data_IF_168011007634
#
_entry.id   IF_168011007634
#
_cell.length_a   1.000
_cell.length_b   1.000
_cell.length_c   1.000
_cell.angle_alpha   90.00
_cell.angle_beta   90.00
_cell.angle_gamma   90.00
#
_symmetry.space_group_name_H-M   'P 1'
#
loop_
_entity.id
_entity.type
_entity.pdbx_description
1 polymer ?
#
# COMPACT_ATOMS: atom_id res chain seq x y z
N UNK A 1 -0.23 13.61 -2.70
CA UNK A 1 -1.35 13.76 -3.95
C UNK A 1 -2.11 12.31 -3.39
N UNK A 2 -3.00 11.85 -2.58
CA UNK A 2 -3.93 11.00 -2.80
C UNK A 2 -4.36 10.40 -3.96
N UNK A 3 -4.83 9.25 -4.30
CA UNK A 3 -5.67 8.92 -5.35
C UNK A 3 -6.83 7.92 -5.43
N UNK A 4 -6.48 7.07 -4.53
CA UNK A 4 -7.43 6.20 -3.97
C UNK A 4 -7.35 5.58 -2.72
N UNK A 5 -8.61 4.67 -2.70
CA UNK A 5 -8.25 4.21 -1.06
C UNK A 5 -9.47 3.43 -1.01
N UNK A 6 -9.01 2.44 0.12
CA UNK A 6 -9.89 1.29 0.08
C UNK A 6 -10.33 1.25 2.10
N UNK A 7 -11.31 0.70 1.91
CA UNK A 7 -11.91 0.57 3.61
C UNK A 7 -11.82 -0.79 3.36
N UNK A 8 -11.39 -1.51 4.99
CA UNK A 8 -12.33 -2.64 4.64
C UNK A 8 -13.07 -3.37 6.35
N UNK A 9 -13.98 -4.15 6.46
CA UNK A 9 -14.91 -4.45 7.66
C UNK A 9 -14.20 -3.98 8.82
N UNK A 10 -12.78 -3.92 9.06
CA UNK A 10 -12.73 -3.94 10.26
C UNK A 10 -12.15 -2.26 10.47
N UNK A 11 -12.77 -1.37 9.45
CA UNK A 11 -12.38 0.01 9.59
C UNK A 11 -10.94 0.37 9.48
N UNK A 12 -9.79 -0.55 9.04
CA UNK A 12 -8.83 -0.35 8.22
C UNK A 12 -9.11 0.31 6.76
N UNK A 13 -8.28 1.49 6.82
CA UNK A 13 -7.88 1.98 5.45
C UNK A 13 -6.80 2.18 5.44
N UNK A 14 -7.02 1.96 4.02
CA UNK A 14 -5.55 1.68 3.14
C UNK A 14 -4.99 3.20 1.85
N UNK A 15 -4.83 3.75 1.52
CA UNK A 15 -4.44 4.78 0.76
C UNK A 15 -3.08 4.58 -0.26
N UNK A 16 -3.56 5.08 -1.40
CA UNK A 16 -2.40 5.08 -2.29
C UNK A 16 -2.07 6.61 -2.22
N UNK A 17 -0.79 6.81 -1.66
CA UNK A 17 -0.66 8.06 -1.57
C UNK A 17 0.86 8.29 -3.05
N UNK A 18 0.05 8.68 -4.16
CA UNK A 18 0.41 8.18 -5.37
C UNK A 18 1.94 9.04 -5.23
N UNK A 19 2.01 10.85 -5.39
CA UNK A 19 3.17 11.10 -5.39
C UNK A 19 4.24 10.77 -4.40
N UNK A 20 3.86 10.33 -3.46
CA UNK A 20 4.80 9.78 -2.45
C UNK A 20 5.23 8.58 -2.58
N UNK A 21 4.88 7.99 -3.77
CA UNK A 21 5.40 6.30 -4.21
C UNK A 21 4.66 5.86 -2.97
N UNK A 22 4.00 5.55 -2.46
CA UNK A 22 3.63 4.67 -1.41
C UNK A 22 2.46 4.45 -1.16
N UNK A 23 1.78 3.04 -0.03
CA UNK A 23 0.93 2.98 0.20
C UNK A 23 0.45 3.15 1.90
N UNK A 24 0.00 3.92 2.47
CA UNK A 24 -0.38 4.26 3.83
C UNK A 24 -1.72 3.48 4.32
N UNK A 25 -1.54 2.98 5.44
CA UNK A 25 -2.17 2.29 6.47
C UNK A 25 -2.91 3.40 7.46
N UNK A 26 -4.14 3.52 7.94
CA UNK A 26 -4.70 3.96 9.19
C UNK A 26 -5.59 2.27 10.07
N UNK A 27 -5.26 2.24 11.17
CA UNK A 27 -6.17 1.49 11.64
C UNK A 27 -7.72 1.96 12.31
N UNK A 28 -8.64 1.47 12.48
CA UNK A 28 -10.30 1.87 13.35
C UNK A 28 -9.16 2.50 14.67
N UNK A 29 -9.95 3.82 15.04
CA UNK A 29 -9.52 4.78 16.46
C UNK A 29 -8.37 5.43 16.01
N UNK A 30 -6.93 5.20 14.70
CA UNK A 30 -6.01 5.59 14.77
C UNK A 30 -6.12 6.75 14.00
N UNK A 31 -6.02 8.27 14.23
CA UNK A 31 -6.78 9.92 13.70
C UNK A 31 -5.34 10.64 13.80
N UNK A 32 -4.25 9.86 13.82
CA UNK A 32 -3.06 10.73 14.03
C UNK A 32 -1.80 9.88 13.13
N UNK A 33 -1.26 8.84 13.39
CA UNK A 33 -0.26 8.29 12.53
C UNK A 33 0.00 6.93 11.83
N UNK A 34 -0.63 7.74 10.15
CA UNK A 34 -0.78 6.53 9.12
C UNK A 34 0.33 5.69 9.11
N UNK A 35 0.62 4.35 8.95
CA UNK A 35 1.97 3.89 8.49
C UNK A 35 2.25 3.21 7.00
N UNK A 36 3.72 3.38 6.74
CA UNK A 36 3.89 2.77 5.43
C UNK A 36 3.86 1.71 5.42
N UNK A 37 3.17 1.03 4.30
CA UNK A 37 3.01 -0.49 4.59
C UNK A 37 3.18 -1.16 3.41
N UNK A 38 3.44 -0.18 1.94
CA UNK A 38 4.63 -0.59 0.88
C UNK A 38 4.90 0.97 0.22
N UNK A 39 5.89 0.53 -0.09
CA UNK A 39 6.63 1.24 -0.97
C UNK A 39 7.72 2.23 -0.02
N UNK A 40 7.90 3.50 -0.09
CA UNK A 40 8.52 4.62 0.34
C UNK A 40 9.52 4.54 -0.02
N UNK A 41 10.60 3.66 -0.18
CA UNK A 41 12.15 3.80 -0.83
C UNK A 41 12.25 3.67 -2.29
N UNK A 42 11.57 5.46 -2.36
CA UNK A 42 11.66 6.20 -3.48
C UNK A 42 10.94 5.78 -5.08
N UNK A 43 11.18 6.45 -6.01
CA UNK A 43 10.16 5.77 -6.99
C UNK A 43 10.78 4.60 -7.85
N UNK A 44 10.13 3.64 -8.22
CA UNK A 44 11.22 2.51 -9.01
C UNK A 44 10.03 1.04 -8.87
N UNK A 45 10.84 0.13 -9.58
CA UNK A 45 9.58 -0.95 -9.99
C UNK A 45 10.91 -2.13 -8.83
N UNK A 46 11.68 -2.14 -8.13
CA UNK A 46 12.41 -3.25 -7.26
C UNK A 46 11.29 -3.58 -6.22
N UNK A 47 11.65 -4.47 -5.22
CA UNK A 47 11.68 -5.12 -4.29
C UNK A 47 10.19 -4.26 -3.20
N UNK A 48 10.98 -3.00 -2.58
CA UNK A 48 10.30 -2.24 -1.90
C UNK A 48 9.89 -0.71 -2.69
N UNK A 49 9.71 -0.97 -3.73
CA UNK A 49 9.53 0.50 -4.81
C UNK A 49 7.99 0.12 -5.28
N UNK A 50 7.66 1.55 -5.59
CA UNK A 50 6.13 1.40 -6.33
C UNK A 50 6.39 2.99 -7.20
N UNK A 51 5.98 2.83 -8.02
CA UNK A 51 5.97 4.45 -8.72
C UNK A 51 4.64 4.92 -9.44
N UNK A 52 4.29 5.89 -8.45
CA UNK A 52 2.41 6.49 -8.55
C UNK A 52 2.02 5.71 -8.62
N UNK A 53 1.51 5.18 -7.27
CA UNK A 53 0.62 4.20 -7.23
C UNK A 53 -1.19 4.76 -7.43
N UNK A 54 -2.30 4.11 -7.61
CA UNK A 54 -3.51 5.21 -8.01
C UNK A 54 -4.35 4.32 -7.47
N UNK A 55 -4.44 2.75 -7.04
CA UNK A 55 -5.12 2.27 -6.28
C UNK A 55 -4.54 0.87 -5.77
N UNK A 56 -5.93 0.51 -4.60
CA UNK A 56 -5.42 -0.52 -3.24
C UNK A 56 -6.46 -1.09 -2.94
N UNK A 57 -6.11 -2.59 -2.59
CA UNK A 57 -7.10 -3.49 -1.80
C UNK A 57 -6.18 -4.04 -1.19
N UNK A 58 -7.11 -4.71 0.23
CA UNK A 58 -6.74 -5.33 0.63
C UNK A 58 -7.18 -6.89 0.53
N UNK A 59 -6.52 -7.89 -0.01
CA UNK A 59 -6.87 -9.30 -0.14
C UNK A 59 -6.78 -9.82 1.55
N UNK A 60 -7.79 -10.08 2.19
CA UNK A 60 -7.86 -10.40 3.06
C UNK A 60 -7.77 -12.32 3.21
N UNK A 61 -7.57 -12.57 1.94
CA UNK A 61 -7.45 -14.34 1.69
C UNK A 61 -6.02 -14.38 1.84
N UNK A 62 -4.83 -13.80 1.61
CA UNK A 62 -3.69 -13.99 1.05
C UNK A 62 -2.68 -12.87 2.28
N UNK A 63 -3.62 -12.06 2.74
CA UNK A 63 -2.97 -11.28 3.58
C UNK A 63 -1.93 -9.95 2.69
N UNK A 64 -1.97 -9.78 1.76
CA UNK A 64 -2.04 -9.12 1.19
C UNK A 64 -2.16 -7.43 0.19
N UNK A 65 -1.77 -6.79 -0.23
CA UNK A 65 -2.05 -6.15 -0.32
C UNK A 65 -2.01 -6.05 -2.31
N UNK A 66 -3.07 -5.58 -2.74
CA UNK A 66 -2.77 -5.67 -4.10
C UNK A 66 -3.15 -4.61 -4.99
N UNK A 67 -2.07 -3.59 -5.45
CA UNK A 67 -1.72 -2.23 -5.71
C UNK A 67 -1.61 -2.28 -7.53
N UNK A 68 -2.41 -0.85 -7.47
CA UNK A 68 -2.65 -0.25 -9.27
C UNK A 68 -0.88 0.40 -9.46
N UNK A 69 0.05 -0.16 -9.36
CA UNK A 69 1.45 0.82 -9.52
C UNK A 69 1.60 1.18 -11.08
N UNK A 70 1.03 2.47 -11.56
CA UNK A 70 0.43 2.71 -12.54
C UNK A 70 1.91 3.14 -13.35
N UNK A 71 2.40 4.08 -12.84
CA UNK A 71 3.61 4.34 -13.92
C UNK A 71 4.66 3.14 -14.00
N UNK A 72 4.55 2.12 -12.91
CA UNK A 72 5.61 0.95 -13.47
C UNK A 72 4.38 0.20 -14.25
N UNK A 73 3.65 0.14 -14.65
CA UNK A 73 2.14 -0.35 -15.74
C UNK A 73 2.28 -1.92 -15.28
N UNK A 74 2.00 -2.14 -13.92
CA UNK A 74 1.77 -3.33 -13.14
C UNK A 74 1.06 -3.27 -12.23
N UNK A 75 0.37 -4.58 -12.13
CA UNK A 75 -0.15 -4.53 -10.43
C UNK A 75 0.52 -5.40 -9.90
N UNK A 76 0.74 -5.44 -8.57
CA UNK A 76 1.19 -5.90 -7.50
C UNK A 76 0.50 -6.45 -6.49
N UNK A 77 0.95 -7.73 -5.72
CA UNK A 77 0.32 -8.31 -4.90
C UNK A 77 1.48 -7.99 -3.73
N UNK A 78 1.34 -7.46 -2.73
CA UNK A 78 2.10 -6.99 -1.59
C UNK A 78 2.41 -7.64 -0.56
N UNK A 79 3.11 -8.66 -0.38
CA UNK A 79 2.75 -9.75 1.23
C UNK A 79 2.82 -7.94 2.34
N UNK A 80 1.79 -8.48 3.49
CA UNK A 80 1.54 -7.65 4.90
C UNK A 80 2.55 -8.36 5.51
N UNK A 81 2.96 -9.30 5.63
CA UNK A 81 3.57 -10.24 6.12
C UNK A 81 5.39 -9.46 6.26
N UNK A 82 6.04 -8.86 7.47
CA UNK A 82 7.20 -9.21 7.55
C UNK A 82 7.82 -10.71 7.03
N UNK A 83 8.56 -10.44 6.38
CA UNK A 83 9.31 -11.44 5.48
C UNK A 83 10.25 -11.78 7.39
N UNK A 84 10.05 -12.84 7.56
CA UNK A 84 10.92 -12.97 9.09
C UNK A 84 12.44 -13.79 8.11
N UNK A 85 13.02 -12.77 8.01
CA UNK A 85 14.59 -12.97 7.86
C UNK A 85 14.82 -13.53 9.03
N UNK A 86 14.97 -14.70 9.48
CA UNK A 86 15.78 -15.79 10.11
C UNK A 86 17.46 -14.90 9.93
#
# INVERSE_FOLDING_TARGET
HPRGLFVDDDQTVVIADCVNHRIIQWKSGDTTNGQVVAGGKGAGNGLHQLKCPVGVLIDKETDSLIICDRDNRRVVRWSRRSGTTQ
#
